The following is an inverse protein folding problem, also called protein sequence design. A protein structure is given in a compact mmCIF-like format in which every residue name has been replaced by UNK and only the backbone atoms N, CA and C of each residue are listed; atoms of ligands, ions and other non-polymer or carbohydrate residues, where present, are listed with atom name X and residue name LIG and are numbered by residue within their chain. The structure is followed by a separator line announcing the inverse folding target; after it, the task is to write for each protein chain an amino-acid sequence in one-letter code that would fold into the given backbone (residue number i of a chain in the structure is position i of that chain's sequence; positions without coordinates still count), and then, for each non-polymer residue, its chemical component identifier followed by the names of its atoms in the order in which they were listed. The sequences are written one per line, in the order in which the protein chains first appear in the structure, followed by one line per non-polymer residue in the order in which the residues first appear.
data_IF_547046404288
#
_entry.id   IF_547046404288
#
_cell.length_a   1.000
_cell.length_b   1.000
_cell.length_c   1.000
_cell.angle_alpha   90.00
_cell.angle_beta   90.00
_cell.angle_gamma   90.00
#
_symmetry.space_group_name_H-M   'P 1'
#
loop_
_entity.id
_entity.type
_entity.pdbx_description
1 polymer ?
#
# COMPACT_ATOMS: atom_id res chain seq x y z
N UNK A 1 17.80 -1.73 7.24
CA UNK A 1 17.23 -1.64 6.34
C UNK A 1 16.12 -1.30 6.66
N UNK A 2 15.37 0.21 5.55
CA UNK A 2 14.18 0.87 5.68
C UNK A 2 13.07 -0.15 5.29
N UNK A 3 11.95 -0.05 6.57
CA UNK A 3 10.47 -0.80 5.87
C UNK A 3 9.33 0.10 5.29
N UNK A 4 9.24 0.39 4.62
CA UNK A 4 8.06 0.91 3.73
C UNK A 4 7.01 -0.03 3.99
N UNK A 5 5.75 0.38 4.85
CA UNK A 5 4.68 -0.78 4.48
C UNK A 5 3.84 -0.16 3.80
N UNK A 6 3.03 -0.69 3.00
CA UNK A 6 1.53 -0.38 2.01
C UNK A 6 0.08 -0.96 3.16
N UNK A 7 -0.39 -0.55 3.62
CA UNK A 7 -1.30 -0.17 3.98
C UNK A 7 -2.99 -0.04 2.89
N UNK A 8 -4.22 -0.02 3.58
CA UNK A 8 -5.10 0.60 3.25
C UNK A 8 -6.43 -0.72 2.98
N UNK A 9 -7.85 -0.06 2.89
CA UNK A 9 -8.57 -1.06 2.42
C UNK A 9 -8.40 -2.12 1.62
N UNK A 10 -9.50 -3.92 1.91
CA UNK A 10 -8.76 -4.75 0.77
C UNK A 10 -9.64 -4.03 -0.44
N UNK A 11 -8.74 -4.50 -1.78
CA UNK A 11 -9.12 -4.30 -3.13
C UNK A 11 -9.15 -2.65 -2.97
N UNK A 12 -8.20 -2.09 -2.27
CA UNK A 12 -7.76 -0.58 -2.53
C UNK A 12 -6.43 -0.58 -3.87
N UNK A 13 -5.61 -1.62 -4.47
CA UNK A 13 -5.15 -1.60 -5.27
C UNK A 13 -3.32 -1.43 -5.04
N UNK A 14 -3.37 -2.11 -3.29
CA UNK A 14 -1.76 -2.29 -2.75
C UNK A 14 -0.95 -3.42 -3.30
N UNK A 15 -1.54 -4.77 -3.77
CA UNK A 15 -0.44 -5.25 -4.19
C UNK A 15 0.07 -5.09 -6.04
N UNK A 16 -1.00 -4.81 -6.34
CA UNK A 16 -0.96 -4.40 -7.60
C UNK A 16 -0.38 -3.40 -7.70
N UNK A 17 -0.01 -2.15 -7.29
CA UNK A 17 0.68 -0.76 -6.72
C UNK A 17 2.62 -1.48 -6.08
N UNK A 18 2.53 -2.07 -5.51
CA UNK A 18 3.89 -2.74 -5.11
C UNK A 18 4.40 -3.39 -6.18
N UNK A 19 3.84 -4.17 -7.44
CA UNK A 19 4.37 -4.90 -8.01
C UNK A 19 4.90 -3.71 -9.59
N UNK A 20 4.05 -2.73 -9.72
CA UNK A 20 4.25 -1.94 -10.54
C UNK A 20 5.43 -0.60 -10.36
N UNK A 21 5.14 -0.67 -8.96
CA UNK A 21 6.58 0.09 -8.30
C UNK A 21 7.79 -0.56 -8.49
N UNK A 22 7.70 -1.72 -7.93
CA UNK A 22 9.17 -2.73 -8.41
C UNK A 22 9.38 -2.73 -9.63
N UNK A 23 8.59 -2.99 -10.88
CA UNK A 23 9.43 -2.45 -12.29
C UNK A 23 9.17 -0.68 -12.78
N UNK A 24 8.41 -0.06 -11.82
CA UNK A 24 8.97 1.49 -12.10
C UNK A 24 10.31 1.79 -11.52
N UNK A 25 10.50 1.34 -10.68
CA UNK A 25 12.03 0.83 -10.31
C UNK A 25 13.22 0.27 -11.46
N UNK A 26 12.62 -0.48 -12.36
CA UNK A 26 13.31 -1.11 -13.01
C UNK A 26 13.61 -3.06 -12.79
N UNK A 27 12.64 -3.21 -11.66
CA UNK A 27 12.54 -4.51 -11.79
C UNK A 27 12.08 -5.31 -12.81
N UNK A 28 12.52 -6.88 -13.18
CA UNK A 28 11.82 -7.42 -14.14
C UNK A 28 11.30 -8.59 -13.40
N UNK A 29 12.00 -8.84 -12.46
CA UNK A 29 11.90 -9.77 -11.42
C UNK A 29 11.71 -9.78 -9.82
N UNK A 30 10.86 -10.13 -9.20
CA UNK A 30 11.32 -9.94 -7.59
C UNK A 30 10.93 -11.15 -6.70
N UNK A 31 11.93 -11.32 -5.77
CA UNK A 31 11.83 -12.47 -4.68
C UNK A 31 10.49 -11.61 -3.51
N UNK A 32 9.69 -12.78 -3.76
CA UNK A 32 8.59 -12.02 -2.67
C UNK A 32 8.93 -12.97 -1.63
N UNK A 33 8.95 -12.33 -0.77
CA UNK A 33 8.97 -13.16 1.01
C UNK A 33 7.58 -13.25 1.56
N UNK A 34 7.24 -14.08 1.71
CA UNK A 34 5.94 -14.81 2.16
C UNK A 34 5.91 -14.69 3.90
N UNK A 35 5.54 -14.23 4.89
CA UNK A 35 5.16 -13.96 6.31
C UNK A 35 3.51 -14.27 6.42
N UNK A 36 3.76 -15.80 7.35
CA UNK A 36 2.54 -16.25 8.11
C UNK A 36 2.50 -15.65 9.43
N UNK A 37 1.03 -16.14 9.60
CA UNK A 37 0.99 -15.38 10.87
C UNK A 37 1.98 -16.40 12.04
N UNK A 38 2.04 -17.62 11.92
CA UNK A 38 3.04 -18.32 12.93
C UNK A 38 4.40 -18.10 12.63
N UNK A 39 4.91 -16.82 11.70
CA UNK A 39 6.38 -16.53 11.50
C UNK A 39 6.86 -17.36 10.90
N UNK A 40 6.20 -18.17 10.05
CA UNK A 40 6.94 -19.04 8.84
C UNK A 40 7.26 -18.32 7.70
N UNK A 41 8.71 -18.21 7.15
CA UNK A 41 8.79 -17.76 5.95
C UNK A 41 9.06 -18.56 4.90
N UNK A 42 8.63 -17.73 3.85
CA UNK A 42 8.81 -18.35 2.11
C UNK A 42 9.11 -17.30 1.62
N UNK A 43 10.63 -18.05 0.67
CA UNK A 43 10.23 -17.19 -0.56
C UNK A 43 10.54 -17.55 -2.35
N UNK A 44 9.58 -17.05 -2.64
CA UNK A 44 9.31 -17.03 -4.29
C UNK A 44 9.59 -16.29 -4.75
N UNK A 45 10.29 -16.89 -6.25
CA UNK A 45 11.00 -15.53 -7.35
C UNK A 45 9.56 -15.82 -8.25
N UNK A 46 9.52 -14.71 -8.76
CA UNK A 46 8.24 -14.03 -9.91
C UNK A 46 9.35 -13.38 -10.90
N UNK A 47 8.94 -13.52 -12.35
CA UNK A 47 8.37 -12.26 -12.86
C UNK A 47 6.89 -11.77 -12.96
N UNK A 48 7.43 -10.17 -12.92
CA UNK A 48 6.08 -9.60 -12.59
C UNK A 48 4.98 -9.37 -13.04
N UNK A 49 4.89 -10.00 -14.25
CA UNK A 49 3.04 -10.56 -14.97
C UNK A 49 3.00 -11.68 -14.21
N UNK A 50 4.51 -12.83 -14.15
CA UNK A 50 3.70 -13.83 -12.78
C UNK A 50 3.28 -13.52 -11.39
N UNK A 51 3.62 -12.57 -11.11
CA UNK A 51 3.37 -11.89 -9.64
C UNK A 51 2.09 -10.95 -9.87
N UNK A 52 1.68 -10.52 -10.45
CA UNK A 52 0.22 -9.75 -10.96
C UNK A 52 -0.65 -11.22 -10.90
N UNK A 53 -0.58 -11.54 -11.98
CA UNK A 53 -1.58 -12.86 -12.33
C UNK A 53 -1.94 -14.02 -11.29
N UNK A 54 -0.92 -14.52 -10.18
CA UNK A 54 -0.89 -15.02 -9.10
C UNK A 54 -1.37 -14.16 -7.95
N UNK A 55 -0.66 -13.07 -7.44
CA UNK A 55 -1.54 -12.17 -6.12
C UNK A 55 -2.40 -11.33 -6.32
N UNK A 56 -2.63 -10.86 -7.75
CA UNK A 56 -3.59 -9.84 -7.84
C UNK A 56 -4.69 -10.61 -7.98
N UNK A 57 -6.31 -10.10 -7.93
CA UNK A 57 -7.38 -10.69 -8.24
C UNK A 57 -8.44 -9.77 -7.64
N UNK A 58 -9.60 -10.20 -8.23
CA UNK A 58 -10.97 -9.61 -7.55
C UNK A 58 -11.60 -9.98 -6.51
N UNK A 59 -11.04 -10.85 -5.82
CA UNK A 59 -11.74 -11.57 -4.50
C UNK A 59 -10.80 -10.80 -2.93
N UNK A 60 -11.76 -10.17 -2.63
CA UNK A 60 -11.74 -9.40 -1.39
C UNK A 60 -10.60 -10.45 -0.20
N UNK A 61 -9.41 -9.71 0.36
CA UNK A 61 -8.65 -10.29 1.04
C UNK A 61 -7.89 -11.27 0.52
N UNK A 62 -7.45 -11.34 -1.09
CA UNK A 62 -6.67 -12.35 -1.58
C UNK A 62 -5.16 -12.19 -0.95
N UNK A 63 -4.56 -11.09 -0.62
CA UNK A 63 -3.26 -11.00 0.14
C UNK A 63 -3.54 -11.24 1.71
N UNK A 64 -3.64 -12.47 2.00
CA UNK A 64 -4.06 -13.01 3.44
C UNK A 64 -2.24 -12.62 4.58
N UNK A 65 -1.66 -12.83 4.10
CA UNK A 65 0.07 -12.45 4.83
C UNK A 65 0.81 -11.49 4.31
N UNK A 66 1.85 -11.19 5.09
CA UNK A 66 2.90 -10.10 4.37
C UNK A 66 3.56 -10.88 3.56
N UNK A 67 3.71 -9.61 2.56
CA UNK A 67 4.32 -9.84 1.00
C UNK A 67 5.62 -8.82 1.04
N UNK A 68 6.89 -9.28 0.85
CA UNK A 68 7.48 -8.42 1.14
C UNK A 68 9.03 -8.29 -0.04
N UNK A 69 9.44 -7.28 0.09
CA UNK A 69 10.27 -7.67 -1.76
C UNK A 69 11.45 -6.56 -0.92
N UNK A 70 12.69 -6.78 -1.28
CA UNK A 70 13.66 -5.75 -1.64
C UNK A 70 14.11 -5.24 -2.53
N UNK A 71 13.65 -3.93 -2.67
CA UNK A 71 14.33 -2.61 -3.87
C UNK A 71 15.19 -2.09 -3.80
N UNK A 72 15.83 -1.86 -4.47
CA UNK A 72 16.82 -1.09 -5.44
C UNK A 72 16.21 0.51 -5.91
N UNK A 73 16.93 1.72 -5.23
CA UNK A 73 16.69 2.81 -5.51
C UNK A 73 17.95 3.85 -6.28
N UNK A 74 18.38 4.20 -6.56
CA UNK A 74 19.33 5.33 -7.02
C UNK A 74 18.99 6.62 -6.40
N UNK A 75 19.81 6.94 -5.29
CA UNK A 75 19.30 8.59 -4.57
C UNK A 75 20.69 9.31 -5.00
N UNK A 76 20.64 10.22 -6.12
CA UNK A 76 21.72 10.82 -6.37
C UNK A 76 22.65 10.11 -6.77
N UNK A 77 23.72 9.92 -6.58
CA UNK A 77 24.68 9.16 -6.75
C UNK A 77 24.95 7.29 -5.96
N UNK A 78 24.35 7.39 -5.17
CA UNK A 78 23.98 6.42 -4.10
C UNK A 78 22.73 5.33 -4.61
N UNK A 79 23.44 4.07 -4.55
CA UNK A 79 22.04 3.36 -4.60
C UNK A 79 21.60 2.72 -3.46
N UNK A 80 21.03 2.63 -3.30
CA UNK A 80 20.16 2.11 -1.82
C UNK A 80 19.19 1.68 -1.67
N UNK A 81 18.73 0.37 -0.90
CA UNK A 81 18.30 -0.63 -0.88
C UNK A 81 17.01 -0.53 0.25
N UNK A 82 15.91 -1.01 -0.04
CA UNK A 82 14.85 -0.76 0.69
C UNK A 82 14.08 -1.64 0.89
N UNK A 83 12.77 -1.87 1.81
CA UNK A 83 11.79 -3.03 2.08
C UNK A 83 10.69 -2.54 2.04
N UNK A 84 9.91 -3.16 1.05
CA UNK A 84 8.43 -2.79 0.22
C UNK A 84 7.59 -3.79 0.82
N UNK A 85 6.75 -3.89 1.80
CA UNK A 85 5.92 -4.76 2.51
C UNK A 85 4.62 -4.32 1.84
N UNK A 86 3.80 -5.30 1.14
CA UNK A 86 2.39 -5.25 0.89
C UNK A 86 1.82 -6.45 1.68
N UNK A 87 0.10 -5.42 2.27
CA UNK A 87 -0.50 -6.08 3.62
C UNK A 87 -1.78 -6.54 3.00
N UNK A 88 -2.39 -7.58 3.90
CA UNK A 88 -3.72 -8.05 4.23
C UNK A 88 -4.27 -6.81 4.35
N UNK A 89 -5.68 -6.06 3.41
CA UNK A 89 -6.39 -5.32 3.23
C UNK A 89 -7.03 -5.66 5.24
N UNK A 90 -7.33 -4.01 5.73
CA UNK A 90 -7.95 -4.28 6.81
C UNK A 90 -8.99 -3.47 6.53
N UNK A 91 -10.18 -4.08 7.18
CA UNK A 91 -11.87 -3.60 7.16
C UNK A 91 -12.48 -2.98 8.50
N UNK A 92 -13.31 -2.34 9.15
CA UNK A 92 -13.77 -1.87 9.80
C UNK A 92 -14.69 -3.58 10.42
N UNK A 93 -14.87 -4.53 10.38
CA UNK A 93 -15.00 -5.85 10.60
C UNK A 93 -15.05 -6.47 10.97
N UNK A 94 -15.30 -7.59 12.26
CA UNK A 94 -14.24 -8.57 12.38
C UNK A 94 -14.42 -9.36 11.23
N UNK A 95 -13.91 -10.04 10.61
CA UNK A 95 -14.27 -11.24 9.28
C UNK A 95 -14.15 -12.21 10.03
N UNK A 96 -15.22 -13.37 9.40
CA UNK A 96 -15.72 -14.75 9.55
C UNK A 96 -14.34 -15.65 9.14
N UNK A 97 -13.83 -15.84 8.48
CA UNK A 97 -12.32 -16.31 8.02
C UNK A 97 -11.30 -15.64 8.85
N UNK A 98 -10.63 -16.77 10.06
CA UNK A 98 -9.77 -16.83 11.03
C UNK A 98 -8.32 -16.21 10.20
N UNK A 99 -8.15 -16.85 9.01
CA UNK A 99 -6.95 -16.87 8.23
C UNK A 99 -7.08 -15.10 7.72
N UNK A 100 -8.07 -14.75 7.46
CA UNK A 100 -8.26 -13.28 7.13
C UNK A 100 -7.68 -12.00 8.08
N UNK A 101 -8.76 -12.77 9.60
CA UNK A 101 -8.61 -12.11 10.90
C UNK A 101 -7.08 -11.94 11.55
N UNK A 102 -6.50 -13.11 11.21
CA UNK A 102 -4.74 -13.42 11.59
C UNK A 102 -4.20 -12.36 10.64
N UNK A 103 -4.54 -12.05 9.33
CA UNK A 103 -3.88 -11.05 8.36
C UNK A 103 -3.49 -10.18 8.58
N UNK A 104 -5.12 -9.64 8.80
CA UNK A 104 -5.35 -7.94 9.56
C UNK A 104 -4.51 -7.41 10.75
N UNK A 105 -4.69 -8.80 11.70
CA UNK A 105 -3.86 -8.61 13.06
C UNK A 105 -2.46 -8.39 12.54
N UNK A 106 -1.64 -9.00 11.67
CA UNK A 106 -0.24 -9.10 11.47
C UNK A 106 -0.34 -7.55 10.96
N UNK A 107 -1.08 -6.88 9.88
CA UNK A 107 -1.09 -6.06 9.20
C UNK A 107 -0.97 -4.69 10.25
N UNK A 108 -1.52 -4.64 11.32
CA UNK A 108 -1.95 -3.94 12.52
C UNK A 108 -0.35 -3.75 13.10
N UNK A 109 -0.20 -5.03 13.54
CA UNK A 109 1.30 -5.10 14.00
C UNK A 109 2.43 -4.70 13.52
N UNK A 110 2.41 -4.86 11.92
CA UNK A 110 3.66 -4.49 11.67
C UNK A 110 3.49 -2.77 11.32
N UNK A 111 2.33 -2.44 11.73
CA UNK A 111 2.56 -0.44 11.60
C UNK A 111 3.42 0.37 12.73
N UNK A 112 3.20 -1.03 14.01
CA UNK A 112 3.99 -0.45 15.08
C UNK A 112 6.09 0.04 14.63
N UNK A 113 6.42 -1.34 13.37
CA UNK A 113 7.58 -1.47 13.12
C UNK A 113 7.94 -0.47 12.00
N UNK A 114 6.79 -0.76 10.99
CA UNK A 114 7.26 0.33 10.07
C UNK A 114 8.47 1.22 9.93
N UNK A 115 8.93 1.81 9.10
CA UNK A 115 9.81 3.27 8.81
C UNK A 115 8.93 3.96 8.35
N UNK A 116 8.16 3.48 7.44
CA UNK A 116 7.09 4.65 6.29
C UNK A 116 6.27 3.69 6.14
N UNK A 117 4.97 4.66 6.19
CA UNK A 117 3.72 4.13 5.30
C UNK A 117 3.29 4.88 4.65
N UNK A 118 2.64 3.88 3.75
CA UNK A 118 2.10 4.48 2.20
C UNK A 118 0.75 3.89 2.25
N UNK A 119 -0.29 4.64 2.32
CA UNK A 119 -2.05 4.04 2.99
C UNK A 119 -2.63 4.92 1.08
N UNK A 120 -2.81 3.77 0.90
CA UNK A 120 -3.70 3.43 -0.67
C UNK A 120 -4.75 3.50 -0.49
N UNK A 121 -5.44 4.59 -0.68
CA UNK A 121 -7.33 4.84 -0.70
C UNK A 121 -8.06 4.96 -2.17
N UNK A 122 -8.93 3.66 -2.29
CA UNK A 122 -9.20 3.67 -3.78
C UNK A 122 -10.28 5.18 -4.16
N UNK A 123 -9.93 5.64 -5.41
CA UNK A 123 -10.75 7.42 -4.88
C UNK A 123 -11.95 7.14 -5.81
N UNK A 124 -12.07 6.07 -6.34
CA UNK A 124 -13.43 5.32 -6.53
C UNK A 124 -14.67 4.99 -5.43
N UNK A 125 -14.31 4.72 -4.46
CA UNK A 125 -14.97 4.85 -3.50
C UNK A 125 -15.52 6.28 -2.42
N UNK A 126 -14.46 7.22 -3.46
CA UNK A 126 -14.77 8.41 -1.85
C UNK A 126 -16.12 9.32 -2.48
N UNK A 127 -16.56 9.44 -1.74
CA UNK A 127 -18.54 10.30 -1.74
C UNK A 127 -17.75 10.96 -0.66
N UNK A 128 -18.88 11.99 -0.44
CA UNK A 128 -19.77 12.63 0.75
C UNK A 128 -19.88 11.89 1.94
N UNK A 129 -20.08 10.85 2.08
CA UNK A 129 -20.60 9.85 3.13
C UNK A 129 -19.24 9.60 4.17
N UNK A 130 -17.87 8.60 2.75
CA UNK A 130 -17.04 8.33 3.29
C UNK A 130 -16.27 9.86 3.73
N UNK A 131 -16.31 10.56 3.15
CA UNK A 131 -15.20 12.02 4.13
C UNK A 131 -16.26 12.26 4.92
N UNK A 132 -17.64 11.90 5.15
CA UNK A 132 -18.17 12.30 6.74
C UNK A 132 -17.93 11.34 7.98
N UNK A 133 -17.58 10.10 6.91
CA UNK A 133 -17.38 8.81 8.15
C UNK A 133 -15.84 8.73 8.48
N UNK A 134 -15.51 9.60 9.61
CA UNK A 134 -14.37 9.67 10.71
C UNK A 134 -13.95 8.87 11.62
N UNK A 135 -14.97 7.52 11.53
CA UNK A 135 -14.70 6.41 12.09
C UNK A 135 -14.51 5.58 11.63
N UNK A 136 -14.04 5.76 10.21
CA UNK A 136 -13.40 4.74 9.23
C UNK A 136 -11.81 4.30 9.84
N UNK A 137 -11.91 3.15 8.62
CA UNK A 137 -10.10 2.01 9.29
C UNK A 137 -9.28 3.24 8.56
N UNK A 138 -9.68 3.79 7.50
CA UNK A 138 -8.75 5.18 6.72
C UNK A 138 -8.50 6.46 7.53
N UNK A 139 -9.40 6.92 8.87
CA UNK A 139 -9.06 7.90 9.33
C UNK A 139 -8.59 7.33 10.33
N UNK A 140 -8.36 6.02 11.11
CA UNK A 140 -7.73 5.40 11.74
C UNK A 140 -5.87 5.71 11.59
N UNK A 141 -6.10 4.94 10.14
CA UNK A 141 -4.47 4.40 9.64
C UNK A 141 -3.80 6.14 9.16
N UNK A 142 -4.22 6.73 8.68
CA UNK A 142 -4.48 8.96 8.76
C UNK A 142 -3.96 9.14 9.84
N UNK A 143 -4.84 9.27 11.06
CA UNK A 143 -4.66 9.29 12.27
C UNK A 143 -3.25 8.67 13.04
N UNK A 144 -3.14 7.68 13.09
CA UNK A 144 -1.49 7.17 13.56
C UNK A 144 -0.85 7.29 12.39
N UNK A 145 -0.80 7.57 11.47
CA UNK A 145 0.50 7.86 10.44
C UNK A 145 1.11 9.09 10.57
N UNK A 146 0.27 10.24 10.57
CA UNK A 146 0.64 11.75 10.78
C UNK A 146 1.11 11.49 12.44
N UNK A 147 0.57 11.05 13.44
CA UNK A 147 1.24 10.89 14.59
C UNK A 147 2.55 10.68 14.48
N UNK A 148 3.01 9.39 13.69
CA UNK A 148 4.44 9.20 13.30
C UNK A 148 5.39 10.12 12.47
N UNK A 149 4.74 11.06 11.98
CA UNK A 149 5.17 11.67 10.89
C UNK A 149 6.17 10.62 9.68
N UNK A 150 5.70 9.87 9.53
CA UNK A 150 5.77 9.20 8.45
C UNK A 150 5.01 8.20 7.27
N UNK A 151 4.16 9.42 6.94
CA UNK A 151 2.93 8.75 6.55
C UNK A 151 3.20 9.61 5.08
N UNK A 152 2.31 8.61 3.80
CA UNK A 152 1.70 9.90 2.69
C UNK A 152 0.72 8.97 2.70
N UNK A 153 -0.48 9.69 2.06
CA UNK A 153 -1.33 8.94 1.27
C UNK A 153 -1.84 8.96 -0.06
N UNK A 154 -1.86 8.16 -0.45
CA UNK A 154 -2.23 7.50 -2.39
C UNK A 154 -3.70 7.42 -2.62
N UNK A 155 -3.76 8.36 -3.22
CA UNK A 155 -5.60 8.79 -3.72
C UNK A 155 -5.39 7.53 -5.03
N UNK A 156 -5.85 6.21 -4.88
CA UNK A 156 -5.56 5.23 -6.20
C UNK A 156 -6.91 5.09 -7.12
N UNK A 157 -6.08 4.63 -8.58
CA UNK A 157 -7.44 4.63 -9.33
C UNK A 157 -7.68 5.86 -9.79
N UNK A 158 -6.91 6.79 -10.05
CA UNK A 158 -7.20 8.20 -11.03
C UNK A 158 -7.31 7.83 -12.55
N UNK A 159 -7.31 6.68 -12.85
CA UNK A 159 -7.75 6.36 -14.37
C UNK A 159 -9.15 5.37 -14.64
N UNK A 160 -10.03 5.78 -13.43
CA UNK A 160 -11.59 5.68 -13.77
C UNK A 160 -11.68 7.14 -13.30
N UNK A 161 -12.64 7.02 -14.96
CA UNK A 161 -12.73 8.48 -15.19
C UNK A 161 -13.18 9.53 -14.14
N UNK A 162 -14.56 9.19 -13.07
CA UNK A 162 -14.61 9.35 -12.27
C UNK A 162 -14.09 9.94 -10.60
N UNK A 163 -13.29 8.65 -10.59
CA UNK A 163 -12.72 8.81 -9.84
C UNK A 163 -11.52 9.94 -9.65
N UNK A 164 -10.91 10.75 -10.20
CA UNK A 164 -10.55 11.83 -10.40
C UNK A 164 -10.76 12.76 -9.86
N UNK A 165 -12.04 13.10 -9.96
CA UNK A 165 -12.73 14.45 -9.08
C UNK A 165 -12.74 14.16 -8.23
N UNK A 166 -12.66 13.23 -7.39
CA UNK A 166 -12.75 12.73 -5.99
C UNK A 166 -11.50 13.24 -5.29
N UNK A 167 -10.61 13.58 -5.65
CA UNK A 167 -9.06 13.94 -4.96
C UNK A 167 -9.71 15.14 -4.38
N UNK A 168 -10.06 16.39 -4.87
CA UNK A 168 -10.82 17.25 -3.63
C UNK A 168 -11.41 16.77 -2.61
N UNK A 169 -12.15 16.13 -2.57
CA UNK A 169 -12.75 15.68 -1.57
C UNK A 169 -11.92 14.95 -0.57
N UNK A 170 -11.00 14.07 -1.09
CA UNK A 170 -9.91 13.46 -0.10
C UNK A 170 -8.93 14.13 0.27
N UNK A 171 -8.71 14.77 -0.47
CA UNK A 171 -7.31 16.08 0.25
C UNK A 171 -8.08 16.90 1.28
N UNK A 172 -9.40 17.29 1.44
CA UNK A 172 -10.19 18.03 2.46
C UNK A 172 -10.38 17.19 3.13
N UNK A 173 -10.62 15.61 3.46
CA UNK A 173 -11.17 15.04 4.52
C UNK A 173 -9.44 14.31 5.17
N UNK A 174 -8.34 14.45 4.75
CA UNK A 174 -6.96 14.59 5.07
C UNK A 174 -6.02 15.57 4.96
N UNK A 175 -6.79 16.45 5.44
CA UNK A 175 -6.34 18.06 5.32
C UNK A 175 -4.57 17.99 5.67
N UNK A 176 -4.25 17.59 6.97
CA UNK A 176 -2.64 17.36 7.02
C UNK A 176 -1.46 16.13 6.63
N UNK A 177 -2.13 15.34 5.32
CA UNK A 177 -1.96 14.57 4.83
C UNK A 177 -1.27 14.82 3.60
N UNK A 178 0.47 14.28 3.50
CA UNK A 178 0.69 14.59 1.59
C UNK A 178 -0.42 13.54 0.64
N UNK A 179 -0.81 13.87 -0.13
CA UNK A 179 -1.84 13.54 -0.98
C UNK A 179 -1.37 13.51 -2.14
N UNK A 180 -1.13 12.05 -2.82
CA UNK A 180 -0.36 12.00 -4.07
C UNK A 180 -1.79 11.17 -4.82
N UNK A 181 -1.77 11.64 -6.03
CA UNK A 181 -2.86 10.71 -6.87
C UNK A 181 -2.07 10.09 -7.53
N UNK A 182 -2.78 8.73 -7.68
CA UNK A 182 -2.18 7.30 -8.92
C UNK A 182 -2.93 6.84 -9.28
N UNK A 183 -2.71 5.86 -10.35
CA UNK A 183 -2.76 4.81 -10.92
C UNK A 183 -2.18 3.60 -10.61
N UNK A 184 -2.09 2.87 -9.84
CA UNK A 184 -1.62 1.98 -9.98
C UNK A 184 -1.39 1.06 -10.60
N UNK A 185 -2.10 0.55 -12.13
CA UNK A 185 -2.74 0.13 -12.97
C UNK A 185 -1.56 0.42 -14.48
N UNK A 186 -1.56 2.38 -14.36
CA UNK A 186 -0.58 2.54 -15.48
C UNK A 186 0.59 3.02 -14.77
N UNK A 187 0.79 3.05 -13.26
CA UNK A 187 1.99 3.76 -12.86
C UNK A 187 1.96 5.29 -13.21
N UNK A 188 1.06 5.79 -13.00
CA UNK A 188 0.89 7.53 -12.92
C UNK A 188 0.93 7.80 -11.62
N UNK A 189 1.80 8.96 -11.31
CA UNK A 189 2.20 9.53 -9.87
C UNK A 189 3.14 8.89 -9.02
N UNK A 190 3.59 7.51 -9.76
CA UNK A 190 5.12 7.33 -8.95
C UNK A 190 6.44 7.46 -9.29
N UNK A 191 6.49 8.48 -9.82
CA UNK A 191 7.63 9.63 -9.68
C UNK A 191 7.64 10.56 -7.99
N UNK A 192 6.28 10.88 -8.46
CA UNK A 192 6.54 11.74 -7.08
C UNK A 192 6.42 10.77 -5.81
N UNK A 193 5.67 9.10 -5.61
CA UNK A 193 6.23 8.25 -5.06
C UNK A 193 7.16 8.56 -4.23
N UNK A 194 8.62 7.83 -5.78
CA UNK A 194 9.40 7.71 -5.52
C UNK A 194 10.48 8.76 -4.95
N UNK A 195 9.85 9.51 -5.11
CA UNK A 195 10.82 11.52 -4.98
C UNK A 195 10.33 11.27 -3.41
N UNK A 196 9.34 10.96 -2.71
CA UNK A 196 8.66 10.91 -1.87
C UNK A 196 9.34 9.50 -0.36
N UNK A 197 9.75 8.68 -1.23
CA UNK A 197 10.31 7.38 -0.89
C UNK A 197 11.82 7.85 -0.60
N UNK A 198 12.20 8.54 -1.25
CA UNK A 198 14.01 8.66 -1.87
C UNK A 198 14.23 9.83 -0.95
N UNK A 199 13.09 10.57 -0.23
CA UNK A 199 13.62 11.07 0.97
C UNK A 199 13.79 10.86 2.73
N UNK A 200 13.26 9.60 2.18
CA UNK A 200 12.50 9.22 3.53
C UNK A 200 13.43 8.04 3.97
N UNK A 201 13.96 7.18 3.01
CA UNK A 201 15.65 6.44 3.28
C UNK A 201 16.16 6.48 3.28
#
# INVERSE_FOLDING_TARGET
MRECVIIGCPNSGKTLFALNFAGYLGAKNVDVTFRTYDGLMTCRHFSLEEAKRELCGMVLHKTRSLQSMVLKMTIGKTAVNFKLTDTCGVSEQIHADEGIRKGMAQTIGLLRSADFILHIIDLSLVNKDYAANKASIDYEFYNYGIARNAYILLGNKIDLGSAKDNLPRLTAAFSKAIVVPISALYSQGFREVKAYVARNI
#
